data_IF_508704483378
#
_entry.id   IF_508704483378
#
_cell.length_a   1.000
_cell.length_b   1.000
_cell.length_c   1.000
_cell.angle_alpha   90.00
_cell.angle_beta   90.00
_cell.angle_gamma   90.00
#
_symmetry.space_group_name_H-M   'P 1'
#
loop_
_entity.id
_entity.type
_entity.pdbx_description
1 polymer ?
#
# COMPACT_ATOMS: atom_id res chain seq x y z
N UNK A 1 -3.66 -25.54 -10.23
CA UNK A 1 -4.62 -24.77 -9.66
C UNK A 1 -4.12 -23.23 -10.28
N UNK A 2 -5.46 -22.70 -9.97
CA UNK A 2 -5.98 -21.32 -10.90
C UNK A 2 -6.45 -20.57 -9.86
N UNK A 3 -5.68 -19.18 -9.58
CA UNK A 3 -6.14 -18.60 -8.76
C UNK A 3 -6.18 -17.44 -9.36
N UNK A 4 -6.76 -16.33 -8.51
CA UNK A 4 -7.49 -14.44 -9.28
C UNK A 4 -7.03 -13.67 -8.29
N UNK A 5 -5.78 -13.11 -8.22
CA UNK A 5 -5.39 -12.13 -7.27
C UNK A 5 -6.06 -10.50 -7.58
N UNK A 6 -6.74 -10.26 -6.55
CA UNK A 6 -6.97 -8.70 -6.51
C UNK A 6 -7.15 -8.19 -5.46
N UNK A 7 -7.06 -6.50 -5.51
CA UNK A 7 -6.62 -6.38 -4.12
C UNK A 7 -7.25 -4.61 -4.28
N UNK A 8 -7.70 -3.68 -3.31
CA UNK A 8 -7.67 -2.51 -3.86
C UNK A 8 -9.18 -1.90 -4.16
N UNK A 9 -10.03 -2.75 -3.60
CA UNK A 9 -11.49 -2.69 -4.40
C UNK A 9 -11.81 -1.12 -3.99
N UNK A 10 -11.80 -0.56 -2.96
CA UNK A 10 -12.12 0.83 -2.39
C UNK A 10 -13.61 0.92 -2.51
N UNK A 11 -14.63 0.27 -2.10
CA UNK A 11 -15.68 0.51 -2.33
C UNK A 11 -16.69 2.01 -1.46
N UNK A 12 -17.03 2.53 -2.52
CA UNK A 12 -18.02 3.87 -2.35
C UNK A 12 -16.50 5.01 -2.39
N UNK A 13 -15.38 4.77 -2.85
CA UNK A 13 -14.68 5.55 -3.19
C UNK A 13 -14.98 6.71 -4.12
N UNK A 14 -14.99 7.91 -3.85
CA UNK A 14 -14.91 8.98 -4.76
C UNK A 14 -13.88 9.65 -5.60
N UNK A 15 -13.83 10.00 -6.62
CA UNK A 15 -12.71 10.45 -7.84
C UNK A 15 -13.35 12.35 -8.08
N UNK A 16 -12.12 13.11 -7.04
CA UNK A 16 -12.54 14.22 -7.50
C UNK A 16 -13.96 14.55 -7.35
N UNK A 17 -14.81 14.10 -6.22
CA UNK A 17 -16.16 14.23 -5.82
C UNK A 17 -17.15 13.41 -6.76
N UNK A 18 -16.67 13.03 -7.72
CA UNK A 18 -17.61 12.20 -8.60
C UNK A 18 -17.79 10.54 -8.10
N UNK A 19 -19.01 10.11 -7.56
CA UNK A 19 -19.40 8.73 -7.67
C UNK A 19 -18.69 7.62 -8.56
N UNK A 20 -18.19 6.48 -7.93
CA UNK A 20 -17.46 5.46 -8.42
C UNK A 20 -18.14 4.32 -8.87
N UNK A 21 -19.68 4.19 -8.05
CA UNK A 21 -20.69 3.07 -7.77
C UNK A 21 -20.54 2.69 -9.17
N UNK A 22 -21.08 2.67 -10.42
CA UNK A 22 -21.02 2.34 -11.60
C UNK A 22 -20.04 1.66 -12.31
N UNK A 23 -19.02 2.23 -11.57
CA UNK A 23 -17.61 1.81 -11.91
C UNK A 23 -17.35 0.86 -11.52
N UNK A 24 -17.37 0.42 -10.19
CA UNK A 24 -17.19 -0.54 -8.81
C UNK A 24 -18.42 -1.71 -9.41
N UNK A 25 -19.26 -1.29 -9.99
CA UNK A 25 -20.53 -2.51 -10.62
C UNK A 25 -20.24 -3.34 -11.41
N UNK A 26 -19.63 -2.39 -12.71
CA UNK A 26 -19.20 -2.91 -13.80
C UNK A 26 -17.67 -3.61 -13.41
N UNK A 27 -17.10 -3.54 -12.47
CA UNK A 27 -15.85 -4.39 -11.87
C UNK A 27 -16.33 -5.31 -11.27
N UNK A 28 -17.62 -5.37 -10.57
CA UNK A 28 -17.61 -6.48 -9.97
C UNK A 28 -18.36 -8.02 -10.81
N UNK A 29 -19.29 -7.70 -11.79
CA UNK A 29 -19.98 -8.24 -13.16
C UNK A 29 -18.16 -8.75 -14.11
N UNK A 30 -17.60 -7.76 -14.25
CA UNK A 30 -16.15 -8.16 -15.16
C UNK A 30 -15.39 -9.28 -14.43
N UNK A 31 -15.38 -9.25 -12.97
CA UNK A 31 -14.87 -10.52 -11.99
C UNK A 31 -15.55 -11.71 -11.52
N UNK A 32 -17.06 -11.32 -11.89
CA UNK A 32 -17.32 -12.81 -11.76
C UNK A 32 -17.62 -13.73 -13.05
N UNK A 33 -17.56 -12.59 -14.85
CA UNK A 33 -17.47 -13.00 -15.66
C UNK A 33 -16.21 -13.98 -15.75
N UNK A 34 -15.19 -13.05 -15.59
CA UNK A 34 -13.67 -13.59 -15.47
C UNK A 34 -13.31 -14.67 -14.74
N UNK A 35 -13.71 -14.94 -13.67
CA UNK A 35 -13.97 -16.38 -12.47
C UNK A 35 -14.47 -17.60 -13.87
N UNK A 36 -15.48 -17.20 -14.36
CA UNK A 36 -16.30 -17.91 -14.81
C UNK A 36 -15.56 -18.50 -16.40
N UNK A 37 -15.22 -17.41 -17.27
CA UNK A 37 -14.10 -17.79 -18.54
C UNK A 37 -12.66 -18.68 -18.40
N UNK A 38 -12.27 -18.34 -17.05
CA UNK A 38 -10.82 -18.66 -17.55
C UNK A 38 -11.24 -20.13 -16.31
N UNK A 39 -11.93 -20.58 -15.41
CA UNK A 39 -12.28 -21.69 -14.82
C UNK A 39 -11.05 -21.03 -13.39
N UNK A 40 -11.28 -20.27 -12.54
CA UNK A 40 -10.75 -19.57 -11.65
C UNK A 40 -11.05 -20.46 -10.29
N UNK A 41 -10.29 -21.39 -9.67
CA UNK A 41 -10.33 -22.44 -8.66
C UNK A 41 -10.49 -21.61 -7.56
N UNK A 42 -9.92 -20.40 -7.15
CA UNK A 42 -10.03 -19.45 -6.11
C UNK A 42 -9.86 -17.74 -6.42
N UNK A 43 -10.16 -17.49 -5.56
CA UNK A 43 -10.06 -15.48 -5.39
C UNK A 43 -9.38 -15.32 -4.66
N UNK A 44 -8.16 -14.56 -4.35
CA UNK A 44 -7.80 -14.07 -3.33
C UNK A 44 -7.94 -12.51 -3.18
N UNK A 45 -8.39 -11.91 -2.25
CA UNK A 45 -8.81 -10.64 -2.18
C UNK A 45 -7.54 -9.77 -1.08
N UNK A 46 -6.99 -9.39 -1.78
CA UNK A 46 -5.54 -8.75 -0.64
C UNK A 46 -5.71 -7.30 -0.20
N UNK A 47 -6.92 -6.91 0.81
CA UNK A 47 -7.13 -5.42 1.48
C UNK A 47 -7.78 -4.36 0.72
N UNK A 48 -8.57 -3.74 1.21
CA UNK A 48 -8.86 -2.48 1.21
C UNK A 48 -9.84 -3.13 0.24
N UNK A 49 -11.27 -3.50 0.69
CA UNK A 49 -12.20 -3.83 -0.01
C UNK A 49 -13.14 -2.71 -0.14
N UNK A 50 -13.51 -1.86 1.61
CA UNK A 50 -13.97 -0.48 1.52
C UNK A 50 -13.08 0.67 2.05
N UNK A 51 -14.04 1.52 0.80
CA UNK A 51 -12.81 2.98 0.90
C UNK A 51 -13.14 3.55 2.48
N UNK A 52 -13.90 3.09 3.37
CA UNK A 52 -13.64 3.41 4.44
C UNK A 52 -13.78 2.50 6.24
N UNK A 53 -13.70 2.29 7.00
CA UNK A 53 -14.16 1.77 8.33
C UNK A 53 -15.50 1.55 8.41
N UNK A 54 -16.30 2.61 7.56
CA UNK A 54 -18.21 2.28 7.71
C UNK A 54 -18.38 2.59 6.50
N UNK A 55 -18.87 1.54 5.51
CA UNK A 55 -18.74 1.82 4.55
C UNK A 55 -20.08 2.07 4.14
N UNK A 56 -21.05 2.70 3.40
CA UNK A 56 -22.05 3.28 2.73
C UNK A 56 -22.76 1.86 2.90
N UNK A 57 -24.08 1.53 3.03
CA UNK A 57 -25.29 0.65 2.79
C UNK A 57 -25.31 0.03 1.53
N UNK A 58 -24.71 1.22 0.27
CA UNK A 58 -25.04 0.56 -1.03
C UNK A 58 -23.90 -0.20 -1.37
N UNK A 59 -22.55 -0.19 -0.77
CA UNK A 59 -21.32 -0.44 -0.68
C UNK A 59 -21.39 -2.11 -0.24
N UNK A 60 -21.97 -2.24 0.91
CA UNK A 60 -22.15 -3.50 1.63
C UNK A 60 -22.82 -4.60 0.68
N UNK A 61 -24.26 -3.88 -0.07
CA UNK A 61 -25.08 -4.47 -0.47
C UNK A 61 -24.33 -5.12 -1.57
N UNK A 62 -23.80 -4.23 -2.27
CA UNK A 62 -22.46 -4.60 -3.49
C UNK A 62 -21.51 -5.48 -3.11
N UNK A 63 -20.83 -5.33 -2.26
CA UNK A 63 -19.78 -6.49 -1.71
C UNK A 63 -20.54 -8.17 -1.68
N UNK A 64 -21.58 -8.03 -0.66
CA UNK A 64 -22.68 -9.08 -0.43
C UNK A 64 -23.13 -9.37 -1.77
N UNK A 65 -23.89 -8.87 -2.99
CA UNK A 65 -24.08 -9.46 -4.13
C UNK A 65 -22.90 -10.05 -4.79
N UNK A 66 -21.75 -9.27 -4.84
CA UNK A 66 -20.71 -9.67 -5.56
C UNK A 66 -20.20 -11.12 -5.37
N UNK A 67 -19.81 -11.47 -3.26
CA UNK A 67 -19.70 -12.37 -2.54
C UNK A 67 -20.44 -13.53 -3.33
N UNK A 68 -21.90 -13.18 -3.46
CA UNK A 68 -22.60 -14.40 -3.66
C UNK A 68 -22.22 -14.93 -4.73
N UNK A 69 -22.22 -14.08 -5.87
CA UNK A 69 -22.33 -14.39 -7.03
C UNK A 69 -21.06 -15.78 -7.38
N UNK A 70 -19.58 -14.69 -6.99
CA UNK A 70 -18.42 -15.47 -6.71
C UNK A 70 -18.41 -16.65 -6.02
N UNK A 71 -19.04 -17.07 -4.90
CA UNK A 71 -19.15 -18.19 -4.14
C UNK A 71 -19.76 -19.26 -4.99
N UNK A 72 -21.10 -18.79 -5.76
CA UNK A 72 -21.37 -19.80 -6.52
C UNK A 72 -20.70 -20.53 -7.36
N UNK A 73 -19.52 -20.11 -8.00
CA UNK A 73 -18.69 -20.70 -9.14
C UNK A 73 -17.05 -21.36 -8.37
N UNK A 74 -16.70 -20.24 -7.55
CA UNK A 74 -15.05 -20.46 -6.90
C UNK A 74 -15.36 -20.16 -5.61
N UNK A 75 -13.77 -20.71 -4.69
CA UNK A 75 -13.39 -19.61 -3.26
C UNK A 75 -13.01 -18.70 -3.07
N UNK A 76 -13.26 -18.02 -2.42
CA UNK A 76 -12.81 -16.93 -2.24
C UNK A 76 -12.02 -16.62 -1.14
N UNK A 77 -10.95 -15.79 -0.81
CA UNK A 77 -10.36 -15.57 0.64
C UNK A 77 -10.22 -14.33 0.61
N UNK A 78 -10.30 -13.90 1.69
CA UNK A 78 -10.65 -11.83 1.81
C UNK A 78 -10.02 -12.12 2.98
N UNK A 79 -8.78 -10.81 2.82
CA UNK A 79 -8.61 -9.98 4.17
C UNK A 79 -8.88 -8.62 4.18
N UNK A 80 -8.93 -8.26 5.18
CA UNK A 80 -9.06 -6.52 5.47
C UNK A 80 -7.56 -5.69 5.18
N UNK A 81 -7.98 -4.55 4.30
CA UNK A 81 -6.64 -3.60 4.49
C UNK A 81 -6.90 -2.26 5.47
N UNK A 82 -6.06 -1.50 5.00
CA UNK A 82 -5.99 -0.43 6.31
C UNK A 82 -6.83 0.57 6.30
N UNK A 83 -7.75 0.67 5.54
CA UNK A 83 -8.89 1.24 4.83
C UNK A 83 -10.39 0.40 5.71
N UNK A 84 -10.03 -0.93 5.64
CA UNK A 84 -11.35 -1.73 6.39
C UNK A 84 -11.68 -1.74 7.89
N UNK A 85 -12.58 -1.75 8.67
CA UNK A 85 -12.57 -2.32 10.26
C UNK A 85 -12.78 -4.03 9.91
N UNK A 86 -11.75 -4.25 10.31
CA UNK A 86 -11.31 -5.72 10.34
C UNK A 86 -12.47 -6.34 11.18
N UNK A 87 -13.01 -5.84 12.14
CA UNK A 87 -14.14 -6.22 13.20
C UNK A 87 -15.50 -6.02 11.99
N UNK A 88 -15.86 -5.32 11.42
CA UNK A 88 -16.67 -4.73 10.46
C UNK A 88 -16.57 -6.32 9.01
N UNK A 89 -15.64 -6.05 8.23
CA UNK A 89 -15.45 -7.12 7.70
C UNK A 89 -15.20 -8.38 7.68
N UNK A 90 -14.74 -8.90 9.07
CA UNK A 90 -14.73 -9.84 9.64
C UNK A 90 -15.87 -10.43 10.84
N UNK A 91 -17.27 -9.57 10.61
CA UNK A 91 -18.15 -10.04 10.77
C UNK A 91 -19.04 -11.21 10.41
N UNK A 92 -19.42 -12.46 11.53
CA UNK A 92 -19.06 -13.52 11.26
C UNK A 92 -18.85 -14.70 10.24
N UNK A 93 -17.64 -13.98 10.48
CA UNK A 93 -16.15 -14.66 9.33
C UNK A 93 -16.26 -15.79 10.08
N UNK A 94 -16.20 -15.86 11.10
CA UNK A 94 -16.06 -17.91 11.84
C UNK A 94 -17.57 -18.85 11.92
N UNK A 95 -18.24 -18.33 11.12
CA UNK A 95 -19.56 -18.90 10.51
C UNK A 95 -19.57 -19.38 9.17
N UNK A 96 -18.48 -18.45 8.21
CA UNK A 96 -18.74 -18.96 7.17
C UNK A 96 -17.73 -19.91 6.99
N UNK A 97 -18.03 -21.00 5.72
CA UNK A 97 -17.24 -22.20 5.52
C UNK A 97 -17.32 -22.20 4.00
N UNK A 98 -16.75 -23.37 3.90
CA UNK A 98 -15.98 -23.48 2.33
C UNK A 98 -15.63 -22.86 1.38
N UNK A 99 -16.40 -22.42 0.87
CA UNK A 99 -16.04 -21.41 -0.24
C UNK A 99 -16.35 -19.75 0.09
N UNK A 100 -16.30 -19.17 1.25
CA UNK A 100 -16.35 -18.08 1.49
C UNK A 100 -14.72 -17.60 2.85
N UNK A 101 -13.98 -17.31 3.00
CA UNK A 101 -13.06 -17.25 4.27
C UNK A 101 -12.56 -16.25 3.99
N UNK A 102 -12.93 -15.31 5.59
CA UNK A 102 -12.29 -14.15 5.66
C UNK A 102 -11.25 -14.11 7.06
N UNK A 103 -10.33 -13.94 6.58
CA UNK A 103 -9.23 -13.72 7.53
C UNK A 103 -9.04 -12.07 8.23
N UNK A 104 -9.97 -11.60 9.12
CA UNK A 104 -9.79 -10.46 9.20
C UNK A 104 -9.06 -10.08 10.86
N UNK A 105 -8.48 -11.04 11.93
CA UNK A 105 -7.54 -11.14 12.88
C UNK A 105 -6.53 -11.62 12.87
N UNK A 106 -5.63 -11.08 13.92
CA UNK A 106 -4.09 -11.65 14.02
C UNK A 106 -4.11 -12.82 14.43
N UNK A 107 -5.46 -13.37 15.63
CA UNK A 107 -5.25 -14.90 15.67
C UNK A 107 -5.68 -15.79 14.75
N UNK A 108 -4.80 -16.85 14.33
CA UNK A 108 -4.56 -17.95 13.58
C UNK A 108 -4.15 -17.74 12.02
N UNK A 109 -3.03 -16.49 12.16
CA UNK A 109 -2.01 -16.28 11.38
C UNK A 109 -1.11 -17.89 11.10
N UNK A 110 -1.18 -18.22 11.88
CA UNK A 110 -0.33 -19.71 12.18
C UNK A 110 -1.38 -20.44 12.03
N UNK A 111 -2.55 -20.45 10.92
CA UNK A 111 -3.53 -21.70 10.41
C UNK A 111 -3.45 -21.23 9.03
N UNK A 112 -2.85 -21.78 8.13
CA UNK A 112 -2.86 -21.73 6.23
C UNK A 112 -3.97 -22.22 6.13
N UNK A 113 -5.06 -22.14 4.75
CA UNK A 113 -6.18 -22.38 4.31
C UNK A 113 -5.57 -23.18 3.09
N UNK A 114 -5.66 -24.80 3.52
CA UNK A 114 -5.44 -25.70 2.14
C UNK A 114 -7.16 -25.69 0.94
N UNK A 115 -6.76 -25.11 0.14
CA UNK A 115 -7.30 -24.89 -0.95
C UNK A 115 -7.13 -26.41 -1.91
N UNK A 116 -8.79 -27.30 -2.12
CA UNK A 116 -8.38 -27.92 -2.95
C UNK A 116 -8.52 -27.82 -4.42
N UNK A 117 -7.84 -28.41 -5.44
CA UNK A 117 -8.32 -28.09 -6.64
C UNK A 117 -10.02 -28.72 -7.57
N UNK A 118 -9.93 -28.58 -8.89
CA UNK A 118 -11.57 -28.98 -9.37
C UNK A 118 -11.31 -30.17 -8.79
N UNK A 119 -10.28 -31.05 -8.67
CA UNK A 119 -10.95 -32.46 -8.09
C UNK A 119 -10.71 -33.31 -6.73
N UNK A 120 -11.02 -32.01 -6.23
CA UNK A 120 -11.18 -32.21 -4.63
C UNK A 120 -9.69 -32.25 -3.90
N UNK A 121 -8.62 -32.46 -4.69
CA UNK A 121 -7.15 -32.55 -4.21
C UNK A 121 -6.58 -31.26 -3.54
N UNK A 122 -5.87 -31.38 -2.42
CA UNK A 122 -5.22 -30.43 -1.48
C UNK A 122 -4.21 -30.01 -2.60
N UNK A 123 -4.48 -28.65 -3.06
CA UNK A 123 -3.59 -28.47 -4.40
C UNK A 123 -2.30 -26.73 -3.85
N UNK A 124 -2.84 -25.93 -2.82
CA UNK A 124 -2.02 -25.12 -2.62
C UNK A 124 -2.50 -24.54 -0.75
N UNK A 125 -1.50 -24.12 -0.12
CA UNK A 125 -1.93 -23.31 1.21
C UNK A 125 -2.01 -22.18 0.82
N UNK A 126 -2.56 -21.32 1.34
CA UNK A 126 -3.38 -19.92 1.65
C UNK A 126 -2.64 -19.42 3.14
N UNK A 127 -1.74 -18.58 3.38
CA UNK A 127 -2.07 -17.23 4.55
C UNK A 127 -2.30 -16.47 4.35
N UNK A 128 -3.05 -15.98 4.59
CA UNK A 128 -4.44 -14.79 4.84
C UNK A 128 -4.10 -13.91 5.77
N UNK A 129 -2.75 -13.03 5.53
CA UNK A 129 -2.28 -12.01 6.40
C UNK A 129 -2.97 -10.37 6.67
N UNK A 130 -4.16 -10.76 8.04
CA UNK A 130 -4.87 -8.99 7.85
C UNK A 130 -3.89 -7.71 7.00
N UNK A 131 -4.47 -6.48 7.20
CA UNK A 131 -3.44 -5.33 7.10
C UNK A 131 -2.84 -5.41 8.89
N UNK A 132 -1.78 -5.09 9.56
CA UNK A 132 -1.05 -5.35 10.80
C UNK A 132 -0.43 -3.84 11.00
N UNK A 133 -1.53 -3.41 11.63
CA UNK A 133 -1.69 -2.22 12.27
C UNK A 133 -0.37 -2.36 13.03
N UNK A 134 0.39 -1.62 12.94
CA UNK A 134 1.97 -1.70 14.14
C UNK A 134 1.85 -1.55 15.75
N UNK A 135 0.71 -0.78 15.44
CA UNK A 135 0.52 -0.39 17.50
C UNK A 135 -0.17 -1.20 18.00
N UNK A 136 -1.57 -1.92 16.96
CA UNK A 136 -1.82 -3.12 17.73
C UNK A 136 -1.39 -4.58 17.57
N UNK A 137 -0.87 -4.48 16.52
CA UNK A 137 0.12 -6.18 15.98
C UNK A 137 1.20 -5.96 17.01
N UNK A 138 1.69 -5.14 17.30
CA UNK A 138 2.81 -5.20 18.04
C UNK A 138 2.64 -6.01 19.66
N UNK A 139 1.47 -5.70 19.91
CA UNK A 139 0.90 -6.16 21.19
C UNK A 139 0.51 -7.15 21.37
N UNK A 140 -0.35 -8.04 19.98
CA UNK A 140 -1.04 -9.50 19.58
C UNK A 140 0.01 -9.99 19.46
N UNK A 141 0.87 -9.91 18.95
CA UNK A 141 1.92 -10.92 18.55
C UNK A 141 2.93 -11.88 18.86
N UNK A 142 3.37 -11.02 20.04
CA UNK A 142 4.26 -11.76 21.45
C UNK A 142 3.68 -13.27 21.91
N UNK A 143 2.15 -12.77 22.41
CA UNK A 143 1.79 -14.32 23.17
C UNK A 143 1.83 -15.21 21.92
N UNK A 144 1.57 -14.95 21.09
CA UNK A 144 1.32 -16.30 19.84
C UNK A 144 2.64 -16.34 19.25
N UNK A 145 3.78 -15.68 19.45
CA UNK A 145 5.16 -16.34 18.94
C UNK A 145 5.53 -17.06 20.20
N UNK A 146 4.85 -16.52 21.56
CA UNK A 146 5.51 -17.44 22.81
C UNK A 146 5.05 -18.87 22.82
N UNK A 147 3.36 -18.70 22.28
CA UNK A 147 2.90 -19.70 22.20
C UNK A 147 3.11 -21.21 21.15
N UNK A 148 3.10 -20.69 20.08
CA UNK A 148 3.50 -21.45 19.33
C UNK A 148 5.14 -21.45 18.93
N UNK A 149 6.23 -20.80 19.25
CA UNK A 149 7.47 -20.97 18.50
C UNK A 149 8.19 -21.17 19.89
N UNK A 150 7.56 -21.03 20.82
CA UNK A 150 8.31 -21.15 22.54
C UNK A 150 8.96 -19.81 22.44
N UNK A 151 9.10 -18.44 21.64
CA UNK A 151 10.23 -17.71 21.73
C UNK A 151 9.65 -16.46 22.97
N UNK A 152 10.71 -16.39 23.90
CA UNK A 152 10.75 -15.68 24.91
C UNK A 152 10.64 -14.18 24.48
N UNK A 153 10.38 -13.18 24.61
CA UNK A 153 10.79 -11.81 24.04
C UNK A 153 12.22 -11.69 25.32
N UNK A 154 13.14 -11.02 24.00
CA UNK A 154 14.15 -10.81 24.46
C UNK A 154 14.40 -9.58 25.61
N UNK A 155 15.23 -8.74 25.88
CA UNK A 155 15.41 -7.43 26.88
C UNK A 155 14.72 -6.41 26.50
N UNK A 156 14.41 -5.71 27.00
CA UNK A 156 13.38 -4.45 26.55
C UNK A 156 14.21 -3.73 25.83
N UNK A 157 13.42 -3.16 24.55
CA UNK A 157 14.02 -1.71 24.11
C UNK A 157 13.88 -0.62 24.66
N UNK A 158 15.07 -0.20 24.58
CA UNK A 158 15.98 1.46 25.04
C UNK A 158 14.63 2.38 24.79
N UNK A 159 13.86 2.39 23.88
CA UNK A 159 12.46 3.70 23.48
C UNK A 159 11.79 3.06 24.82
N UNK A 160 11.35 1.71 25.00
CA UNK A 160 9.92 1.70 26.07
C UNK A 160 10.58 2.39 27.88
N UNK A 161 10.21 3.95 27.48
CA UNK A 161 10.46 4.48 29.38
C UNK A 161 10.00 3.86 30.42
N UNK A 162 11.08 3.44 31.31
CA UNK A 162 10.60 3.12 32.61
C UNK A 162 10.29 4.38 32.68
N UNK A 163 8.94 4.39 33.41
CA UNK A 163 8.55 5.35 34.52
C UNK A 163 9.00 4.74 35.95
N UNK A 164 9.80 5.41 36.31
CA UNK A 164 11.07 5.20 37.19
C UNK A 164 10.31 4.53 38.77
N UNK A 165 8.95 4.93 38.95
CA UNK A 165 8.29 4.55 40.03
C UNK A 165 7.60 3.51 40.04
N UNK A 166 6.98 2.16 39.37
CA UNK A 166 6.57 1.51 39.09
C UNK A 166 7.30 0.31 40.29
N UNK A 167 7.80 0.46 41.29
CA UNK A 167 8.59 -0.69 42.57
C UNK A 167 7.59 -2.24 42.58
N UNK A 168 6.59 -2.49 41.78
CA UNK A 168 6.00 -4.07 41.47
C UNK A 168 6.54 -4.57 40.55
N UNK A 169 6.97 -5.70 41.30
CA UNK A 169 7.29 -7.05 39.79
C UNK A 169 6.04 -7.71 39.66
N UNK A 170 4.96 -6.79 39.30
CA UNK A 170 3.96 -7.89 38.44
C UNK A 170 4.76 -9.24 37.68
N UNK A 171 3.37 -9.28 36.87
CA UNK A 171 4.18 -10.95 36.14
C UNK A 171 4.93 -10.30 34.78
N UNK A 172 5.82 -10.48 34.53
CA UNK A 172 6.21 -10.49 33.64
C UNK A 172 5.45 -10.01 32.17
N UNK A 173 5.51 -8.90 31.80
CA UNK A 173 3.95 -8.29 30.48
C UNK A 173 5.16 -9.28 28.90
N UNK A 174 4.14 -9.66 28.39
CA UNK A 174 4.91 -10.45 27.54
C UNK A 174 5.55 -8.89 26.54
N UNK A 175 6.97 -8.66 26.05
CA UNK A 175 7.51 -7.94 25.28
C UNK A 175 7.02 -7.70 23.99
N UNK A 176 6.53 -6.30 23.94
CA UNK A 176 6.28 -5.38 22.82
C UNK A 176 7.30 -5.86 21.71
N UNK A 177 6.75 -6.15 20.32
CA UNK A 177 7.61 -5.52 19.36
C UNK A 177 7.83 -4.43 19.36
N UNK A 178 9.02 -4.37 18.07
CA UNK A 178 9.04 -2.70 17.53
C UNK A 178 8.36 -2.16 17.41
N UNK A 179 7.49 -0.76 17.14
CA UNK A 179 6.61 -0.19 16.61
C UNK A 179 7.32 0.05 15.08
N UNK A 180 7.11 -0.91 14.46
CA UNK A 180 7.32 -0.70 12.33
C UNK A 180 6.59 -2.15 12.42
N UNK A 181 6.14 -1.70 10.78
CA UNK A 181 5.56 -2.37 9.68
C UNK A 181 6.62 -3.67 9.65
N UNK A 182 7.77 -3.56 9.61
CA UNK A 182 8.90 -4.61 9.18
C UNK A 182 9.05 -5.65 10.39
N UNK A 183 8.52 -5.08 11.49
CA UNK A 183 9.07 -6.20 12.68
C UNK A 183 7.31 -6.60 13.19
N UNK A 184 6.04 -6.30 13.01
CA UNK A 184 5.05 -7.11 12.76
C UNK A 184 5.14 -8.33 11.93
N UNK A 185 5.58 -7.67 10.91
CA UNK A 185 5.11 -8.79 9.37
C UNK A 185 6.32 -9.67 9.18
N UNK A 186 7.42 -9.52 10.25
CA UNK A 186 8.49 -10.18 9.95
C UNK A 186 7.86 -11.16 11.44
N UNK A 187 7.43 -11.09 12.41
CA UNK A 187 6.66 -11.70 13.36
C UNK A 187 5.55 -12.72 12.51
N UNK A 188 4.77 -12.33 12.20
CA UNK A 188 3.44 -12.83 11.30
C UNK A 188 4.29 -13.51 10.36
N UNK A 189 5.22 -13.59 9.66
CA UNK A 189 6.05 -14.49 8.48
C UNK A 189 6.66 -15.70 9.47
N UNK A 190 7.41 -15.62 10.81
CA UNK A 190 7.80 -16.23 11.44
C UNK A 190 6.42 -17.27 12.00
N UNK A 191 5.89 -17.43 12.23
CA UNK A 191 4.64 -17.98 12.44
C UNK A 191 3.84 -18.86 11.15
N UNK A 192 3.64 -18.00 10.12
CA UNK A 192 3.95 -18.74 8.73
C UNK A 192 4.50 -19.43 8.74
N UNK A 193 6.19 -19.49 8.55
CA UNK A 193 6.95 -20.42 8.28
C UNK A 193 6.97 -21.79 9.45
N UNK A 194 6.47 -21.56 10.27
CA UNK A 194 6.24 -22.99 11.43
C UNK A 194 5.15 -23.58 10.75
N UNK A 195 4.24 -22.91 10.46
CA UNK A 195 3.12 -23.25 10.14
C UNK A 195 3.27 -24.50 8.75
N UNK A 196 3.72 -23.50 7.40
CA UNK A 196 4.03 -24.38 6.37
C UNK A 196 5.11 -25.27 6.18
N UNK A 197 6.16 -25.83 7.65
CA UNK A 197 7.06 -26.64 7.85
C UNK A 197 5.85 -27.77 8.23
N UNK A 198 4.92 -27.43 9.35
CA UNK A 198 4.17 -28.71 9.97
C UNK A 198 3.31 -29.27 9.11
N UNK A 199 2.40 -28.49 7.99
CA UNK A 199 2.07 -28.84 6.97
C UNK A 199 2.51 -29.86 5.89
N UNK A 200 4.09 -28.95 5.55
CA UNK A 200 4.47 -29.96 4.62
C UNK A 200 5.26 -31.15 4.80
N UNK A 201 5.56 -31.20 6.15
CA UNK A 201 6.18 -32.68 7.32
C UNK A 201 5.55 -34.04 6.59
N UNK A 202 6.55 -34.29 6.56
CA UNK A 202 5.93 -35.96 6.02
C UNK A 202 5.21 -36.01 5.00
N UNK A 203 4.52 -35.67 4.25
CA UNK A 203 4.07 -35.70 2.82
C UNK A 203 5.10 -36.22 1.69
N UNK A 204 4.65 -36.66 0.99
CA UNK A 204 4.86 -36.98 -0.56
C UNK A 204 5.34 -36.35 -1.51
N UNK A 205 4.49 -35.07 -1.64
CA UNK A 205 4.45 -34.48 -2.46
C UNK A 205 4.30 -33.16 -1.83
N UNK A 206 5.29 -31.70 -2.28
CA UNK A 206 5.28 -30.93 -2.01
C UNK A 206 3.78 -29.90 -1.87
N UNK A 207 3.40 -29.42 -1.50
CA UNK A 207 1.95 -27.96 -1.61
C UNK A 207 2.81 -26.81 -1.57
N UNK A 208 2.17 -26.62 -2.86
CA UNK A 208 2.69 -24.91 -3.22
C UNK A 208 2.08 -23.61 -1.94
N UNK A 209 2.72 -22.64 -1.92
CA UNK A 209 2.04 -21.51 -1.19
C UNK A 209 2.12 -20.19 -1.31
N UNK A 210 0.77 -19.65 -0.83
CA UNK A 210 0.68 -18.45 -1.26
C UNK A 210 0.59 -17.34 -0.13
N UNK A 211 0.94 -16.07 -0.15
CA UNK A 211 0.66 -15.61 1.26
C UNK A 211 -0.01 -14.60 0.94
N UNK A 212 -1.33 -14.03 1.52
CA UNK A 212 -1.87 -13.07 1.06
C UNK A 212 -0.81 -11.66 2.03
N UNK A 213 -0.90 -10.33 1.99
CA UNK A 213 -0.42 -9.38 2.91
C UNK A 213 -1.04 -8.26 1.91
N UNK A 214 -1.44 -7.44 3.14
CA UNK A 214 -1.47 -5.95 2.75
C UNK A 214 -0.73 -4.85 2.97
N UNK A 215 0.54 -4.49 2.31
CA UNK A 215 1.24 -3.71 3.26
C UNK A 215 2.33 -2.61 1.78
N UNK A 216 2.90 -1.63 2.26
CA UNK A 216 3.79 -1.36 1.29
C UNK A 216 5.30 -1.91 1.29
N UNK A 217 6.05 -2.55 0.13
CA UNK A 217 7.19 -3.58 0.52
C UNK A 217 8.23 -2.65 -0.46
N UNK A 218 9.36 -1.82 -0.01
CA UNK A 218 10.21 -1.36 -0.26
C UNK A 218 10.66 -1.55 -1.92
N UNK A 219 10.51 -0.93 -3.05
CA UNK A 219 10.58 -1.11 -4.20
C UNK A 219 9.60 -0.77 -5.08
N UNK A 220 8.19 -0.70 -4.24
CA UNK A 220 7.44 -0.70 -5.06
C UNK A 220 6.84 1.53 -5.12
N UNK A 221 6.62 1.11 -6.63
CA UNK A 221 6.22 2.76 -6.83
C UNK A 221 4.39 3.11 -6.22
N UNK A 222 4.51 4.01 -5.24
CA UNK A 222 2.92 4.21 -4.34
C UNK A 222 2.53 5.28 -6.05
N UNK A 223 1.44 6.08 -5.86
CA UNK A 223 0.92 6.77 -6.72
C UNK A 223 0.21 7.82 -5.75
N UNK A 224 -0.58 8.75 -5.52
CA UNK A 224 -1.01 9.75 -4.61
C UNK A 224 -2.07 9.53 -4.14
N UNK A 225 -2.84 8.32 -4.38
CA UNK A 225 -3.94 7.85 -3.97
C UNK A 225 -4.13 6.99 -2.62
N UNK A 226 -3.00 6.33 -2.44
CA UNK A 226 -3.04 5.33 -1.38
C UNK A 226 -2.93 6.47 -0.10
N UNK A 227 -3.29 5.71 0.80
CA UNK A 227 -2.98 6.26 2.47
C UNK A 227 -1.57 6.14 2.71
N UNK A 228 -1.98 7.20 3.67
CA UNK A 228 -0.29 7.14 4.47
C UNK A 228 -0.13 6.33 5.98
N UNK A 229 0.61 5.17 5.43
CA UNK A 229 0.58 4.28 7.16
C UNK A 229 1.58 4.52 8.05
N UNK A 230 2.90 5.61 7.50
CA UNK A 230 3.56 5.80 8.09
C UNK A 230 3.54 5.44 9.96
N UNK A 231 4.36 4.83 10.16
CA UNK A 231 4.96 4.86 11.79
C UNK A 231 6.19 4.93 12.34
N UNK A 232 6.31 6.16 13.18
CA UNK A 232 7.40 6.46 13.22
C UNK A 232 8.51 6.93 11.83
N UNK A 233 7.75 7.55 10.97
CA UNK A 233 8.46 8.27 9.86
C UNK A 233 9.01 6.78 8.93
N UNK A 234 8.70 5.67 9.50
CA UNK A 234 8.83 4.15 8.46
C UNK A 234 7.66 3.62 7.93
N UNK A 235 7.08 3.40 6.41
CA UNK A 235 6.14 2.77 6.45
C UNK A 235 6.24 1.56 5.57
N UNK A 236 7.45 1.33 5.37
CA UNK A 236 7.65 0.48 4.21
C UNK A 236 8.37 -1.41 5.20
N UNK A 237 8.29 -2.35 4.19
CA UNK A 237 8.65 -3.13 5.09
C UNK A 237 9.35 -3.82 3.67
N UNK A 238 10.99 -4.19 4.38
CA UNK A 238 11.98 -4.68 3.12
C UNK A 238 10.77 -5.79 2.57
N UNK A 239 11.81 -6.02 0.83
CA UNK A 239 11.01 -7.53 0.41
C UNK A 239 11.95 -8.51 0.59
N UNK A 240 12.84 -8.13 1.61
CA UNK A 240 13.92 -9.43 2.30
C UNK A 240 12.95 -9.99 3.28
N UNK A 241 12.12 -9.28 3.53
CA UNK A 241 11.35 -10.01 4.97
C UNK A 241 10.65 -10.95 4.56
N UNK A 242 10.19 -11.18 2.96
CA UNK A 242 9.06 -12.17 2.52
C UNK A 242 9.98 -13.52 2.01
N UNK A 243 11.21 -13.05 1.67
CA UNK A 243 12.02 -14.37 1.33
C UNK A 243 13.06 -15.12 2.44
N UNK A 244 12.70 -13.97 3.56
CA UNK A 244 13.69 -14.94 4.81
C UNK A 244 12.33 -15.24 5.78
N UNK A 245 11.30 -15.48 5.21
CA UNK A 245 10.39 -15.13 6.07
C UNK A 245 10.29 -14.67 7.59
N UNK A 246 10.57 -13.14 7.61
CA UNK A 246 11.07 -12.77 9.00
C UNK A 246 12.19 -13.54 9.71
N UNK A 247 13.32 -14.02 9.08
CA UNK A 247 14.02 -14.32 9.66
C UNK A 247 13.85 -15.47 10.27
N UNK A 248 13.09 -17.06 10.14
CA UNK A 248 12.82 -18.06 10.76
C UNK A 248 13.54 -19.00 10.92
N UNK A 249 14.22 -19.32 11.77
CA UNK A 249 14.58 -21.08 11.20
C UNK A 249 14.16 -22.09 10.67
N UNK A 250 12.64 -21.91 10.68
CA UNK A 250 11.49 -22.88 9.56
C UNK A 250 11.83 -22.53 8.67
N UNK A 251 12.17 -21.56 7.84
CA UNK A 251 11.84 -21.03 6.66
C UNK A 251 12.75 -21.99 5.18
N UNK A 252 13.88 -22.20 5.83
CA UNK A 252 14.58 -23.51 5.04
C UNK A 252 13.74 -24.85 4.95
N UNK A 253 13.37 -25.16 6.20
CA UNK A 253 12.74 -26.49 6.56
C UNK A 253 11.46 -26.53 5.77
N UNK A 254 10.78 -25.40 5.92
CA UNK A 254 9.70 -25.33 5.32
C UNK A 254 9.49 -24.93 3.76
N UNK A 255 10.29 -24.87 2.94
CA UNK A 255 10.80 -24.65 1.69
C UNK A 255 10.15 -23.33 1.43
N UNK A 256 9.97 -22.71 2.00
CA UNK A 256 9.30 -20.85 1.46
C UNK A 256 8.36 -20.71 1.40
N UNK A 257 7.79 -19.37 0.76
CA UNK A 257 6.57 -19.00 -0.06
C UNK A 257 7.10 -19.85 -1.91
N UNK A 258 6.26 -19.45 -2.25
CA UNK A 258 5.69 -19.74 -3.91
C UNK A 258 5.74 -18.05 -4.47
N UNK A 259 4.29 -17.44 -3.88
CA UNK A 259 3.85 -16.10 -4.32
C UNK A 259 3.12 -15.44 -3.17
N UNK A 260 3.31 -14.26 -3.16
CA UNK A 260 3.04 -13.06 -2.61
C UNK A 260 2.23 -12.17 -3.20
N UNK A 261 0.64 -12.23 -2.61
CA UNK A 261 0.02 -11.85 -3.15
C UNK A 261 -0.41 -10.52 -2.29
N UNK A 262 0.27 -9.12 -3.10
CA UNK A 262 0.34 -7.83 -2.47
C UNK A 262 -0.91 -7.08 -2.75
N UNK A 263 -1.28 -6.47 -1.74
CA UNK A 263 -2.20 -5.07 -2.25
C UNK A 263 -1.57 -3.81 -1.35
N UNK A 264 -2.39 -3.08 -1.17
CA UNK A 264 -1.98 -1.46 -0.91
C UNK A 264 -1.53 -0.46 -2.07
N UNK A 265 -0.85 -0.63 -2.83
CA UNK A 265 -0.33 -0.19 -3.60
C UNK A 265 -0.90 -0.43 -5.23
N UNK A 266 -2.17 0.84 -5.64
CA UNK A 266 -3.04 1.13 -6.87
C UNK A 266 -2.35 0.44 -7.98
N UNK A 267 -0.84 0.69 -8.06
CA UNK A 267 -0.22 0.03 -9.93
C UNK A 267 0.37 -1.32 -9.41
N UNK A 268 -0.23 -1.93 -10.96
CA UNK A 268 -0.06 -3.28 -11.02
C UNK A 268 1.69 -3.49 -10.42
N UNK A 269 2.21 -3.99 -10.37
CA UNK A 269 3.60 -4.36 -10.47
C UNK A 269 4.20 -5.34 -9.84
N UNK A 270 5.31 -6.07 -10.63
CA UNK A 270 5.91 -7.15 -9.42
C UNK A 270 7.18 -6.62 -9.38
N UNK A 271 7.45 -7.12 -8.01
CA UNK A 271 8.78 -6.49 -7.17
C UNK A 271 9.81 -7.59 -7.62
N UNK A 272 11.16 -7.02 -7.78
CA UNK A 272 12.17 -7.76 -7.77
C UNK A 272 12.72 -7.88 -6.64
N UNK A 273 12.98 -8.90 -5.25
CA UNK A 273 14.31 -8.67 -4.44
C UNK A 273 15.16 -8.17 -4.91
N UNK A 274 16.24 -7.36 -4.43
CA UNK A 274 17.44 -7.29 -4.56
C UNK A 274 18.48 -8.77 -4.63
N UNK A 275 18.64 -9.02 -6.15
CA UNK A 275 19.52 -10.25 -6.22
C UNK A 275 20.96 -10.29 -4.47
N UNK A 276 20.78 -10.87 -3.50
CA UNK A 276 22.02 -10.96 -2.92
C UNK A 276 23.49 -11.07 -3.43
N UNK A 277 24.26 -9.75 -3.55
CA UNK A 277 25.22 -10.00 -4.31
C UNK A 277 25.90 -10.61 -3.81
N UNK A 278 26.73 -11.50 -4.40
CA UNK A 278 28.27 -12.15 -3.63
C UNK A 278 29.05 -11.63 -3.34
N UNK A 279 29.08 -11.44 -1.87
CA UNK A 279 30.07 -10.35 -1.04
C UNK A 279 30.87 -10.85 -1.34
N UNK A 280 31.76 -10.42 -1.84
CA UNK A 280 33.25 -10.81 -1.97
C UNK A 280 33.76 -11.07 -0.57
N UNK A 281 34.76 -11.88 -0.03
CA UNK A 281 35.64 -12.26 0.60
C UNK A 281 35.10 -11.81 2.21
N UNK A 282 34.17 -12.76 2.87
CA UNK A 282 34.73 -13.44 4.23
C UNK A 282 33.95 -14.75 4.38
N UNK A 283 34.66 -15.78 4.54
CA UNK A 283 35.00 -17.34 4.33
C UNK A 283 34.05 -17.72 5.31
N UNK A 284 32.32 -17.54 5.01
CA UNK A 284 31.67 -18.05 5.91
C UNK A 284 30.42 -18.61 5.04
N UNK A 285 30.50 -19.45 3.93
CA UNK A 285 29.22 -20.12 2.98
C UNK A 285 28.15 -19.87 3.63
N UNK A 286 27.17 -19.29 3.83
CA UNK A 286 26.04 -20.00 4.48
C UNK A 286 25.65 -20.33 3.30
N UNK A 287 24.49 -21.69 3.55
CA UNK A 287 24.22 -22.57 2.47
C UNK A 287 23.20 -21.37 1.89
N UNK A 288 23.80 -21.96 0.37
CA UNK A 288 22.77 -21.25 -0.78
C UNK A 288 21.15 -21.71 -0.41
N UNK A 289 20.26 -20.73 0.00
CA UNK A 289 18.84 -21.52 0.12
C UNK A 289 18.44 -22.41 -0.80
N UNK A 290 18.31 -23.45 -1.01
CA UNK A 290 17.62 -24.09 -1.84
C UNK A 290 16.40 -23.77 -2.63
N UNK A 291 15.42 -22.77 -2.28
CA UNK A 291 14.63 -22.44 -2.63
C UNK A 291 14.50 -21.28 -3.57
N UNK A 292 13.56 -21.12 -4.70
CA UNK A 292 13.38 -20.68 -5.46
C UNK A 292 12.64 -19.20 -5.16
N UNK A 293 13.43 -17.90 -4.87
CA UNK A 293 12.35 -16.75 -4.12
C UNK A 293 10.90 -16.66 -4.97
N UNK A 294 9.89 -16.12 -3.84
CA UNK A 294 9.28 -16.04 -4.26
C UNK A 294 8.71 -14.67 -5.39
N UNK A 295 7.44 -14.95 -5.76
CA UNK A 295 7.15 -13.70 -6.56
C UNK A 295 6.25 -12.68 -5.81
N UNK A 296 6.42 -11.56 -5.53
CA UNK A 296 5.86 -10.74 -4.71
C UNK A 296 5.47 -9.38 -6.13
N UNK A 297 3.91 -9.71 -5.85
CA UNK A 297 3.20 -8.74 -7.16
C UNK A 297 1.80 -8.05 -6.42
N UNK A 298 1.57 -6.93 -6.83
CA UNK A 298 1.11 -6.14 -6.21
C UNK A 298 -0.27 -5.78 -7.91
N UNK A 299 -1.45 -7.06 -7.26
CA UNK A 299 -2.59 -6.77 -8.53
C UNK A 299 -2.90 -5.25 -8.82
N UNK A 300 -3.00 -3.92 -7.95
CA UNK A 300 -2.78 -3.02 -7.79
C UNK A 300 -4.68 -2.80 -7.90
N UNK A 301 -5.10 -1.26 -7.67
CA UNK A 301 -6.77 -1.29 -7.78
C UNK A 301 -7.67 -1.27 -9.04
N UNK A 302 -8.74 -1.70 -8.99
CA UNK A 302 -9.17 -2.33 -10.16
C UNK A 302 -9.64 -0.56 -11.12
N UNK A 303 -9.30 0.06 -9.87
CA UNK A 303 -10.12 1.64 -10.97
C UNK A 303 -9.07 2.18 -10.36
N UNK A 304 -8.55 3.65 -11.23
CA UNK A 304 -8.02 4.61 -10.51
C UNK A 304 -8.67 5.92 -10.23
N UNK A 305 -7.79 5.88 -9.22
CA UNK A 305 -8.19 6.96 -8.06
C UNK A 305 -7.35 8.51 -7.86
N UNK A 306 -6.30 7.94 -8.28
CA UNK A 306 -5.53 9.32 -8.65
C UNK A 306 -5.75 9.90 -10.57
N UNK A 307 -5.40 11.06 -10.77
CA UNK A 307 -4.80 11.34 -12.10
C UNK A 307 -3.15 10.58 -12.01
N UNK A 308 -2.38 10.21 -11.49
CA UNK A 308 -1.05 9.55 -11.32
C UNK A 308 -1.59 8.33 -12.21
N UNK A 309 -2.48 7.60 -11.46
CA UNK A 309 -2.51 6.41 -12.16
C UNK A 309 -3.17 6.48 -13.83
N UNK A 310 -3.26 7.42 -14.49
CA UNK A 310 -4.19 7.60 -15.67
C UNK A 310 -3.57 6.95 -16.84
N UNK A 311 -1.61 6.20 -16.72
CA UNK A 311 -0.74 5.40 -17.37
C UNK A 311 -1.17 4.46 -17.39
N UNK A 312 -1.56 3.94 -15.78
CA UNK A 312 -1.13 3.07 -15.14
C UNK A 312 -2.60 1.45 -15.55
N UNK A 313 -1.95 0.27 -16.52
CA UNK A 313 -3.17 -0.62 -16.79
C UNK A 313 -3.42 -1.20 -15.82
N UNK A 314 -4.96 -1.00 -15.23
CA UNK A 314 -5.41 -1.38 -14.79
C UNK A 314 -5.89 -3.06 -14.22
N UNK A 315 -5.43 -3.85 -13.76
CA UNK A 315 -5.32 -5.32 -13.86
C UNK A 315 -6.14 -6.23 -12.30
N UNK A 316 -6.63 -7.54 -12.86
CA UNK A 316 -6.10 -8.74 -12.35
C UNK A 316 -5.33 -9.56 -12.38
N UNK A 317 -4.55 -10.06 -11.24
CA UNK A 317 -3.49 -11.24 -11.55
C UNK A 317 -3.69 -12.73 -11.68
N UNK A 318 -3.73 -13.65 -12.83
CA UNK A 318 -4.03 -14.63 -12.63
C UNK A 318 -3.06 -15.54 -12.40
N UNK A 319 -3.18 -16.22 -11.40
CA UNK A 319 -2.23 -17.26 -11.36
C UNK A 319 -2.25 -18.75 -11.50
N UNK A 320 -1.23 -19.14 -12.19
CA UNK A 320 -1.34 -20.75 -12.33
C UNK A 320 0.02 -21.48 -11.72
N UNK A 321 -0.84 -21.89 -10.83
CA UNK A 321 0.48 -22.95 -9.57
C UNK A 321 0.26 -24.22 -9.19
N UNK A 322 1.17 -24.99 -9.33
CA UNK A 322 1.49 -26.17 -9.37
C UNK A 322 2.50 -26.57 -7.84
N UNK A 323 2.55 -27.84 -8.03
CA UNK A 323 3.94 -28.75 -7.26
C UNK A 323 5.16 -27.83 -7.12
N UNK A 324 5.56 -27.33 -8.60
CA UNK A 324 6.68 -26.66 -8.36
C UNK A 324 6.87 -25.27 -8.16
N UNK A 325 4.98 -24.90 -7.69
CA UNK A 325 4.93 -23.38 -7.77
C UNK A 325 4.45 -22.64 -8.59
N UNK A 326 4.79 -21.50 -8.62
CA UNK A 326 4.12 -20.52 -9.99
C UNK A 326 4.51 -21.10 -11.61
N UNK A 327 3.40 -21.57 -11.90
CA UNK A 327 4.05 -21.86 -13.32
C UNK A 327 3.87 -21.11 -14.79
N UNK A 328 2.44 -20.44 -14.45
CA UNK A 328 1.94 -19.05 -15.07
C UNK A 328 1.79 -17.76 -14.26
N UNK A 329 1.78 -16.83 -14.69
CA UNK A 329 1.62 -15.10 -14.60
C UNK A 329 0.63 -14.36 -15.31
N UNK A 330 -0.13 -14.07 -15.55
CA UNK A 330 -0.39 -13.27 -16.33
C UNK A 330 -1.58 -11.97 -15.31
N UNK A 331 -1.69 -10.57 -16.59
CA UNK A 331 -2.30 -9.75 -15.79
C UNK A 331 -3.60 -9.43 -16.57
N UNK A 332 -4.57 -9.75 -16.00
CA UNK A 332 -6.08 -9.09 -16.92
C UNK A 332 -6.23 -7.76 -16.77
N UNK A 333 -6.87 -7.68 -17.51
CA UNK A 333 -6.93 -5.95 -17.65
C UNK A 333 -8.37 -5.97 -17.26
N UNK A 334 -8.86 -4.90 -16.47
CA UNK A 334 -9.72 -4.52 -15.91
C UNK A 334 -10.44 -3.54 -16.87
N UNK A 335 -12.00 -3.66 -17.24
CA UNK A 335 -12.60 -3.06 -18.22
C UNK A 335 -12.91 -1.45 -17.51
N UNK A 336 -11.91 -0.69 -18.48
CA UNK A 336 -11.93 1.38 -17.91
C UNK A 336 -13.51 1.93 -18.56
N UNK A 337 -14.32 2.06 -16.47
CA UNK A 337 -15.62 2.80 -17.12
C UNK A 337 -14.98 4.37 -17.28
N UNK A 338 -14.55 5.11 -16.83
CA UNK A 338 -14.20 6.05 -16.74
C UNK A 338 -12.71 6.32 -16.94
N UNK A 339 -12.10 6.81 -18.22
CA UNK A 339 -10.52 7.31 -18.68
C UNK A 339 -10.34 8.75 -17.76
N UNK A 340 -9.09 8.55 -17.23
CA UNK A 340 -8.36 9.72 -16.40
C UNK A 340 -7.16 10.03 -17.54
N UNK A 341 -7.09 11.44 -17.49
CA UNK A 341 -6.20 12.44 -18.72
C UNK A 341 -5.64 13.38 -18.23
N UNK A 342 -4.50 14.02 -17.80
CA UNK A 342 -3.74 14.94 -17.58
C UNK A 342 -3.67 15.53 -18.91
N UNK A 343 -3.97 17.00 -18.83
CA UNK A 343 -3.41 17.66 -20.13
C UNK A 343 -2.65 18.63 -19.54
N UNK A 344 -1.76 19.02 -20.58
CA UNK A 344 -0.67 19.99 -19.92
C UNK A 344 0.00 21.01 -21.24
N UNK A 345 -0.13 22.12 -21.10
CA UNK A 345 0.05 22.87 -22.24
C UNK A 345 -0.77 24.28 -21.83
N UNK A 346 -0.21 25.45 -23.36
CA UNK A 346 -0.89 26.76 -23.20
C UNK A 346 -1.82 26.27 -23.55
N UNK A 347 -3.13 27.86 -23.37
CA UNK A 347 -4.36 27.68 -23.95
C UNK A 347 -4.63 27.06 -24.93
N UNK A 348 -3.95 28.15 -26.04
CA UNK A 348 -4.65 27.11 -27.47
C UNK A 348 -4.40 26.01 -27.85
N UNK A 349 -3.13 25.76 -27.30
CA UNK A 349 -2.82 24.18 -27.40
C UNK A 349 -3.78 23.19 -26.61
N UNK A 350 -4.23 23.13 -25.42
CA UNK A 350 -5.17 22.63 -24.78
C UNK A 350 -6.77 22.81 -25.53
N UNK A 351 -7.37 24.21 -26.11
CA UNK A 351 -8.41 24.00 -26.73
C UNK A 351 -8.04 23.19 -28.09
N UNK A 352 -7.14 23.38 -28.68
CA UNK A 352 -6.84 22.55 -29.55
C UNK A 352 -7.25 20.96 -29.57
N UNK A 353 -6.50 20.24 -28.39
CA UNK A 353 -6.92 18.87 -27.80
C UNK A 353 -8.44 19.03 -27.65
N UNK A 354 -8.55 17.70 -28.64
CA UNK A 354 -10.12 17.08 -28.58
C UNK A 354 -10.88 16.40 -27.39
N UNK A 355 -11.92 16.88 -27.09
CA UNK A 355 -12.80 15.79 -25.33
C UNK A 355 -12.94 14.37 -26.49
N UNK A 356 -13.06 13.40 -25.35
CA UNK A 356 -12.66 12.14 -25.80
C UNK A 356 -13.90 11.66 -24.29
N UNK A 357 -14.25 12.61 -23.52
CA UNK A 357 -15.39 11.99 -22.59
C UNK A 357 -14.69 11.55 -21.47
N UNK A 358 -13.24 11.93 -21.64
CA UNK A 358 -12.06 11.62 -20.20
C UNK A 358 -12.63 12.22 -19.46
N UNK A 359 -12.17 12.12 -17.90
CA UNK A 359 -11.91 12.81 -16.77
C UNK A 359 -10.47 13.51 -16.72
N UNK A 360 -10.46 14.60 -16.72
CA UNK A 360 -9.30 15.24 -16.86
C UNK A 360 -8.67 16.15 -16.16
N UNK A 361 -7.44 16.32 -15.85
CA UNK A 361 -6.91 17.42 -15.36
C UNK A 361 -6.18 18.01 -15.99
N UNK A 362 -6.28 19.59 -16.16
CA UNK A 362 -5.79 20.12 -16.63
C UNK A 362 -4.20 21.26 -16.06
N UNK A 363 -3.12 21.25 -16.77
CA UNK A 363 -1.66 22.22 -16.02
C UNK A 363 -1.72 23.11 -17.21
N UNK A 364 -2.57 24.31 -16.99
CA UNK A 364 -2.23 24.90 -17.59
C UNK A 364 -0.74 25.73 -17.57
N UNK A 365 -0.11 26.06 -18.43
CA UNK A 365 1.32 26.40 -18.54
C UNK A 365 1.44 27.97 -19.21
N UNK A 366 2.24 28.85 -18.44
CA UNK A 366 2.55 30.36 -19.25
C UNK A 366 1.21 31.16 -18.56
N UNK A 367 0.56 31.59 -19.67
CA UNK A 367 -0.07 32.70 -19.48
C UNK A 367 -1.94 32.36 -19.18
N UNK A 368 -1.92 33.05 -17.80
CA UNK A 368 -3.62 32.53 -17.60
C UNK A 368 -4.41 33.69 -18.02
N UNK A 369 -5.33 33.46 -19.10
CA UNK A 369 -6.47 34.76 -19.63
C UNK A 369 -7.31 34.58 -18.82
N UNK A 370 -8.35 35.97 -18.20
CA UNK A 370 -9.15 36.33 -18.38
C UNK A 370 -10.05 34.59 -18.05
N UNK A 371 -10.95 34.39 -17.26
CA UNK A 371 -12.13 33.11 -17.70
C UNK A 371 -11.53 31.95 -18.20
N UNK A 372 -10.24 31.65 -18.50
CA UNK A 372 -9.18 30.57 -19.19
C UNK A 372 -10.14 29.33 -18.04
N UNK A 373 -10.17 29.07 -17.03
CA UNK A 373 -11.04 27.75 -16.70
C UNK A 373 -12.23 28.04 -16.91
N UNK A 374 -13.39 28.98 -16.93
CA UNK A 374 -14.02 28.59 -17.91
C UNK A 374 -14.40 27.95 -18.85
N UNK A 375 -13.82 28.34 -20.18
CA UNK A 375 -13.54 28.23 -21.66
C UNK A 375 -12.92 26.22 -21.31
N UNK A 376 -12.24 26.54 -20.38
CA UNK A 376 -11.33 24.72 -20.13
C UNK A 376 -12.62 23.66 -19.77
N UNK A 377 -13.84 24.54 -18.81
CA UNK A 377 -14.57 23.87 -18.47
C UNK A 377 -15.78 23.34 -19.35
N UNK A 378 -15.91 24.39 -20.15
CA UNK A 378 -16.69 24.35 -21.74
C UNK A 378 -16.10 23.30 -22.63
N UNK A 379 -14.72 23.49 -23.01
CA UNK A 379 -14.47 22.14 -23.99
C UNK A 379 -14.48 20.99 -23.13
N UNK A 380 -14.03 20.83 -21.76
CA UNK A 380 -13.40 19.32 -21.22
C UNK A 380 -15.14 19.07 -20.33
N UNK A 381 -15.88 19.20 -19.98
CA UNK A 381 -17.45 18.24 -19.65
C UNK A 381 -16.15 17.53 -18.48
N UNK A 382 -15.80 17.29 -18.35
CA UNK A 382 -15.07 15.85 -17.75
C UNK A 382 -13.98 16.69 -16.86
N UNK A 383 -13.79 18.46 -16.72
CA UNK A 383 -12.50 18.41 -16.38
C UNK A 383 -12.93 18.63 -14.68
N UNK A 384 -12.14 17.80 -14.28
CA UNK A 384 -12.26 17.59 -12.21
C UNK A 384 -10.96 18.88 -11.84
N UNK A 385 -10.00 18.73 -12.56
CA UNK A 385 -8.76 19.26 -11.66
C UNK A 385 -8.24 20.51 -12.70
N UNK A 386 -8.03 21.32 -12.20
CA UNK A 386 -7.43 22.93 -13.00
C UNK A 386 -5.89 23.16 -12.06
N UNK A 387 -5.01 22.99 -12.48
CA UNK A 387 -3.46 23.91 -11.80
C UNK A 387 -3.15 24.91 -12.94
N UNK A 388 -2.19 25.82 -12.59
CA UNK A 388 -2.00 26.86 -13.22
C UNK A 388 -0.80 27.02 -12.73
N UNK A 389 0.00 26.24 -13.42
CA UNK A 389 1.84 26.67 -13.52
C UNK A 389 2.44 28.18 -13.90
N UNK A 390 2.35 29.29 -13.20
CA UNK A 390 3.09 30.51 -14.34
C UNK A 390 4.45 30.35 -14.59
N UNK A 391 4.74 31.03 -15.19
CA UNK A 391 5.92 31.04 -15.95
C UNK A 391 7.08 31.71 -14.89
N UNK A 392 7.51 30.74 -14.87
CA UNK A 392 8.54 30.83 -13.40
C UNK A 392 9.98 32.00 -14.30
N UNK A 393 9.70 33.16 -13.84
CA UNK A 393 10.89 34.09 -14.15
C UNK A 393 12.27 33.42 -14.05
N UNK A 394 13.22 33.60 -14.52
CA UNK A 394 14.54 33.10 -14.80
C UNK A 394 14.95 33.02 -13.21
N UNK A 395 15.73 31.97 -12.71
CA UNK A 395 15.97 31.82 -11.11
C UNK A 395 17.47 33.04 -11.37
N UNK A 396 17.34 34.20 -11.21
CA UNK A 396 18.80 34.70 -10.92
C UNK A 396 19.69 33.81 -10.17
N UNK A 397 20.86 33.72 -10.63
CA UNK A 397 22.18 33.02 -9.20
C UNK A 397 21.86 33.90 -8.17
N UNK A 398 20.91 32.86 -6.89
CA UNK A 398 21.07 33.34 -5.85
C UNK A 398 22.28 33.25 -4.81
N UNK A 399 22.62 34.70 -4.96
CA UNK A 399 23.97 34.56 -4.33
C UNK A 399 23.92 34.01 -2.87
N UNK A 400 24.79 32.94 -2.87
CA UNK A 400 25.09 32.23 -1.65
C UNK A 400 25.05 32.99 -0.10
N UNK A 401 24.22 33.24 0.57
CA UNK A 401 24.10 33.88 1.82
C UNK A 401 24.80 33.21 2.50
N UNK A 402 26.04 34.03 2.71
CA UNK A 402 27.50 34.06 3.85
C UNK A 402 26.93 34.12 5.37
N UNK A 403 27.49 34.06 6.04
CA UNK A 403 27.46 34.33 7.31
C UNK A 403 27.57 36.23 7.76
N UNK A 404 28.30 36.59 6.52
CA UNK A 404 28.79 38.00 6.73
C UNK A 404 27.73 38.89 5.65
N UNK A 405 26.77 38.57 5.20
CA UNK A 405 25.25 38.75 4.45
C UNK A 405 24.54 39.20 5.67
N UNK A 406 24.32 41.44 5.21
CA UNK A 406 23.30 42.21 5.91
C UNK A 406 21.90 40.88 6.18
N UNK A 407 21.60 41.07 7.44
CA UNK A 407 19.89 40.49 7.53
C UNK A 407 19.06 41.45 6.80
N UNK A 408 19.23 42.97 6.95
CA UNK A 408 18.18 43.53 6.37
C UNK A 408 18.24 43.15 4.82
N UNK A 409 19.53 42.80 3.97
CA UNK A 409 19.46 42.71 2.42
C UNK A 409 18.68 41.66 2.23
N UNK A 410 19.30 40.57 3.41
CA UNK A 410 18.47 39.06 2.94
C UNK A 410 17.34 39.55 3.18
N UNK A 411 16.49 39.86 4.32
CA UNK A 411 15.26 40.08 4.57
C UNK A 411 14.58 40.95 3.18
N UNK A 412 15.36 41.99 2.29
CA UNK A 412 14.68 42.60 1.63
C UNK A 412 14.95 41.66 0.26
N UNK A 413 15.91 40.91 0.29
CA UNK A 413 15.92 39.87 -1.28
C UNK A 413 14.82 39.25 -1.17
N UNK A 414 14.62 38.59 -0.04
CA UNK A 414 13.35 37.54 0.28
C UNK A 414 11.96 38.10 0.29
N UNK A 415 11.62 39.38 0.43
CA UNK A 415 10.32 40.51 -0.13
C UNK A 415 10.33 40.40 -1.83
N UNK A 416 11.55 40.87 -2.39
CA UNK A 416 11.26 41.39 -4.03
C UNK A 416 11.30 39.31 -4.43
N UNK A 417 11.81 38.35 -4.14
CA UNK A 417 11.65 37.02 -4.64
C UNK A 417 10.40 36.80 -4.19
N UNK A 418 9.43 37.27 -3.45
CA UNK A 418 8.06 36.68 -2.87
C UNK A 418 6.83 37.57 -3.74
N UNK A 419 7.52 38.98 -3.88
CA UNK A 419 6.28 40.05 -3.82
C UNK A 419 6.49 40.29 -5.52
N UNK A 420 7.59 39.86 -6.66
CA UNK A 420 8.30 40.32 -7.24
C UNK A 420 8.44 41.80 -7.76
N UNK A 421 8.43 42.32 -6.78
CA UNK A 421 8.74 44.06 -6.85
C UNK A 421 9.93 44.13 -5.79
N UNK A 422 11.11 45.31 -5.78
CA UNK A 422 11.60 45.28 -5.04
C UNK A 422 10.68 46.27 -3.81
N UNK A 423 10.99 45.97 -2.34
CA UNK A 423 10.40 46.70 -1.27
C UNK A 423 10.77 48.29 -1.40
N UNK A 424 9.20 48.78 -1.21
CA UNK A 424 9.41 50.57 -0.89
C UNK A 424 10.13 51.02 0.39
N UNK A 425 10.61 52.16 0.34
CA UNK A 425 11.07 52.63 1.44
C UNK A 425 10.44 52.07 2.60
N UNK A 426 8.85 52.48 2.42
CA UNK A 426 8.17 52.29 3.94
C UNK A 426 8.29 51.39 4.54
N UNK A 427 8.80 49.52 3.51
CA UNK A 427 8.30 48.58 3.47
C UNK A 427 10.18 47.93 4.19
N UNK A 428 11.08 48.64 3.79
CA UNK A 428 12.36 48.71 4.41
C UNK A 428 12.66 49.07 5.86
N UNK A 429 12.11 50.24 5.80
CA UNK A 429 11.87 51.01 7.15
C UNK A 429 10.95 49.97 8.39
N UNK A 430 9.81 49.37 8.01
CA UNK A 430 9.03 48.58 8.90
C UNK A 430 10.03 47.08 8.95
N UNK A 431 10.82 46.62 8.18
CA UNK A 431 12.05 45.52 8.27
C UNK A 431 13.30 45.48 9.63
N UNK A 432 13.64 46.85 9.08
CA UNK A 432 14.62 47.78 10.01
C UNK A 432 14.55 47.82 11.60
N UNK A 433 13.14 48.57 11.52
CA UNK A 433 12.81 48.53 12.80
C UNK A 433 12.30 47.24 13.69
N UNK A 434 11.67 45.75 13.42
CA UNK A 434 11.55 44.92 13.44
C UNK A 434 12.70 44.06 13.69
N UNK A 435 13.77 44.15 13.04
CA UNK A 435 15.71 43.54 13.01
C UNK A 435 15.88 44.15 14.43
N UNK A 436 15.72 45.91 14.73
CA UNK A 436 16.54 46.07 15.71
C UNK A 436 15.70 45.97 16.99
N UNK A 437 14.85 45.49 16.77
CA UNK A 437 13.45 45.45 18.20
C UNK A 437 14.15 43.85 18.65
N UNK A 438 14.26 42.98 17.49
CA UNK A 438 14.75 41.40 17.50
C UNK A 438 16.10 41.56 18.29
N UNK A 439 17.21 42.32 18.17
CA UNK A 439 17.91 42.48 18.54
C UNK A 439 18.10 43.17 19.87
N UNK A 440 17.70 43.73 20.52
CA UNK A 440 17.37 44.44 21.91
C UNK A 440 16.80 43.24 22.56
N UNK A 441 15.59 42.78 22.08
CA UNK A 441 14.77 41.64 22.59
C UNK A 441 15.80 40.41 23.13
N UNK A 442 16.77 39.90 22.38
CA UNK A 442 17.46 39.54 22.31
C UNK A 442 18.97 39.30 23.62
N UNK A 443 19.09 40.44 23.77
CA UNK A 443 20.19 41.44 24.75
C UNK A 443 19.25 41.34 25.94
N UNK A 444 17.66 41.06 26.21
CA UNK A 444 17.52 41.28 27.52
C UNK A 444 17.25 40.08 28.16
N UNK A 445 17.30 39.23 26.87
CA UNK A 445 17.59 36.95 27.56
C UNK A 445 19.09 36.73 27.62
N UNK A 446 19.89 37.54 27.95
CA UNK A 446 21.33 36.73 28.47
C UNK A 446 21.66 38.03 29.66
#
# INVERSE_FOLDING_TARGET
MRILHTSDWHLGRAFHGQVLDDAHAAFADHLVELVAAESVDAVVVCGDVYDRAVPPAACVTLLDETLRRLTERTRVVMTPGNHDSAHRLGFAADLMRERLIIRARTTGLDRGIVLPDASGHEAVIVHALPYLDPDAAREALPPLLAERLGERSGPPSPEDGQDPDDGDAGPCRPQRLARSHEAVVSAALRLVAADLERRRAGRGERLPSVLMAHAFVVGGAASQSERDIRVGGVDSVPSQVFTTMGGSAAAQASGGLDYVALGHLHRPQELRPPRAEQGAATGQTAPAASGRAPRLVYSGSPIAFSFDEADAEKSSVLLDIGPEGVTGLERIAVPVRHRVRTLEGGMEQLLATGDDGSWVRVILTGDRPPGALAALKAHFPGLLAFHHEAPQPPRGRRAAVTAAADPLEISAGFLDDVGRRSPSAAEREVLRSAYESALAAGRSRR
#
